data_IF_185791244053
#
_entry.id   IF_185791244053
#
_cell.length_a   1.000
_cell.length_b   1.000
_cell.length_c   1.000
_cell.angle_alpha   90.00
_cell.angle_beta   90.00
_cell.angle_gamma   90.00
#
_symmetry.space_group_name_H-M   'P 1'
#
loop_
_entity.id
_entity.type
_entity.pdbx_description
1 polymer ?
#
# COMPACT_ATOMS: atom_id res chain seq x y z
N UNK A 1 -1.58 23.52 -9.93
CA UNK A 1 -1.69 23.01 -11.01
C UNK A 1 -0.37 22.05 -10.83
N UNK A 2 -0.66 20.67 -10.27
CA UNK A 2 0.29 19.64 -10.54
C UNK A 2 0.22 18.96 -11.96
N UNK A 3 1.43 18.90 -12.13
CA UNK A 3 1.64 17.86 -13.49
C UNK A 3 2.09 16.42 -12.78
N UNK A 4 1.10 15.33 -12.80
CA UNK A 4 1.78 14.00 -11.82
C UNK A 4 2.40 13.39 -12.95
N UNK A 5 3.73 13.09 -12.87
CA UNK A 5 4.04 12.17 -14.36
C UNK A 5 3.18 10.72 -14.32
N UNK A 6 3.41 10.46 -15.66
CA UNK A 6 2.71 9.10 -16.34
C UNK A 6 3.13 7.92 -16.10
N UNK A 7 3.87 7.12 -15.14
CA UNK A 7 4.55 5.80 -15.05
C UNK A 7 4.30 5.21 -14.02
N UNK A 8 2.88 4.56 -13.94
CA UNK A 8 3.08 2.61 -13.79
C UNK A 8 1.83 2.39 -13.90
N UNK A 9 1.36 1.85 -15.12
CA UNK A 9 0.12 1.16 -14.77
C UNK A 9 0.36 -0.11 -16.14
N UNK A 10 0.68 -1.34 -15.96
CA UNK A 10 1.28 -2.30 -17.15
C UNK A 10 -0.14 -3.14 -17.38
N UNK A 11 -1.35 -1.92 -17.83
CA UNK A 11 -2.89 -2.38 -18.53
C UNK A 11 -3.15 -1.63 -19.58
N UNK A 12 -2.90 -2.04 -20.48
CA UNK A 12 -2.75 -1.17 -22.24
C UNK A 12 -4.39 -1.66 -21.93
N UNK A 13 -5.16 -0.92 -21.23
CA UNK A 13 -6.92 -0.18 -21.54
C UNK A 13 -7.00 0.76 -21.65
N UNK A 14 -6.46 1.66 -22.25
CA UNK A 14 -6.46 2.90 -22.35
C UNK A 14 -7.74 3.64 -23.00
N UNK A 15 -7.97 2.77 -24.19
CA UNK A 15 -8.96 3.12 -25.60
C UNK A 15 -10.32 2.94 -24.88
N UNK A 16 -10.77 1.87 -24.28
CA UNK A 16 -11.73 1.21 -23.86
C UNK A 16 -12.34 1.90 -23.07
N UNK A 17 -11.47 2.16 -21.92
CA UNK A 17 -11.90 2.65 -20.43
C UNK A 17 -12.36 4.41 -20.81
N UNK A 18 -11.63 4.78 -22.07
CA UNK A 18 -12.43 6.62 -22.51
C UNK A 18 -13.51 6.37 -22.82
N UNK A 19 -13.45 5.58 -23.76
CA UNK A 19 -15.00 4.70 -24.48
C UNK A 19 -16.09 4.79 -23.13
N UNK A 20 -16.02 3.92 -22.23
CA UNK A 20 -17.07 3.70 -21.00
C UNK A 20 -17.11 4.84 -19.95
N UNK A 21 -16.17 5.14 -19.85
CA UNK A 21 -16.42 6.38 -19.14
C UNK A 21 -17.41 7.46 -19.51
N UNK A 22 -17.02 7.73 -21.02
CA UNK A 22 -17.94 8.93 -21.79
C UNK A 22 -18.93 8.26 -21.50
N UNK A 23 -19.73 7.15 -21.72
CA UNK A 23 -21.00 6.62 -21.63
C UNK A 23 -21.46 5.98 -20.36
N UNK A 24 -21.15 7.38 -19.18
CA UNK A 24 -21.38 7.25 -17.90
C UNK A 24 -21.70 6.08 -17.09
N UNK A 25 -21.21 4.87 -17.42
CA UNK A 25 -21.88 3.22 -17.39
C UNK A 25 -20.33 3.07 -16.11
N UNK A 26 -19.80 3.68 -15.98
CA UNK A 26 -18.90 3.34 -15.14
C UNK A 26 -18.83 4.53 -13.98
N UNK A 27 -19.33 4.48 -12.97
CA UNK A 27 -18.99 5.47 -11.71
C UNK A 27 -17.22 5.22 -11.20
N UNK A 28 -17.14 5.99 -10.99
CA UNK A 28 -15.38 5.99 -10.46
C UNK A 28 -15.25 4.90 -9.05
N UNK A 29 -16.35 5.55 -8.56
CA UNK A 29 -15.92 5.03 -7.55
C UNK A 29 -15.25 3.23 -7.16
N UNK A 30 -15.87 2.84 -8.47
CA UNK A 30 -14.86 1.43 -8.38
C UNK A 30 -13.66 1.22 -8.92
N UNK A 31 -12.82 2.50 -8.86
CA UNK A 31 -11.42 2.47 -8.90
C UNK A 31 -10.68 3.11 -7.03
N UNK A 32 -11.60 3.42 -6.51
CA UNK A 32 -11.22 3.54 -5.38
C UNK A 32 -11.68 2.02 -4.33
N UNK A 33 -12.52 1.32 -5.02
CA UNK A 33 -12.38 0.21 -4.11
C UNK A 33 -11.45 -1.03 -4.14
N UNK A 34 -10.90 -1.22 -5.14
CA UNK A 34 -10.49 -2.26 -5.51
C UNK A 34 -8.69 -2.53 -4.63
N UNK A 35 -7.90 -1.60 -4.05
CA UNK A 35 -7.11 -1.15 -3.46
C UNK A 35 -7.46 -1.59 -1.68
N UNK A 36 -8.58 -1.71 -1.09
CA UNK A 36 -9.00 -1.86 0.09
C UNK A 36 -8.37 -3.21 0.37
N UNK A 37 -8.57 -4.04 -0.09
CA UNK A 37 -8.48 -5.40 0.31
C UNK A 37 -6.63 -5.69 0.65
N UNK A 38 -6.19 -5.11 -0.19
CA UNK A 38 -4.60 -4.81 -0.25
C UNK A 38 -4.60 -4.23 1.05
N UNK A 39 -5.10 -3.14 1.44
CA UNK A 39 -4.79 -2.30 2.58
C UNK A 39 -4.78 -2.83 3.95
N UNK A 40 -5.69 -3.55 4.02
CA UNK A 40 -6.33 -4.51 5.21
C UNK A 40 -5.28 -5.37 5.50
N UNK A 41 -5.14 -5.91 4.23
CA UNK A 41 -4.06 -7.11 4.03
C UNK A 41 -2.95 -6.92 4.43
N UNK A 42 -2.09 -5.52 4.32
CA UNK A 42 -0.97 -4.89 4.88
C UNK A 42 -0.85 -5.15 6.60
N UNK A 43 -2.23 -4.31 7.03
CA UNK A 43 -2.55 -3.99 8.01
C UNK A 43 -2.49 -5.52 9.33
N UNK A 44 -3.20 -6.06 8.67
CA UNK A 44 -3.54 -7.66 8.72
C UNK A 44 -2.10 -8.31 9.53
N UNK A 45 -1.39 -8.48 8.28
CA UNK A 45 -0.07 -9.08 8.02
C UNK A 45 1.18 -8.37 9.11
N UNK A 46 0.98 -6.90 9.47
CA UNK A 46 1.70 -6.62 10.30
C UNK A 46 1.34 -6.59 12.25
N UNK A 47 0.39 -6.77 11.60
CA UNK A 47 -0.44 -7.48 13.40
C UNK A 47 -0.08 -8.78 13.85
N UNK A 48 -0.51 -9.46 12.82
CA UNK A 48 0.37 -10.84 12.77
C UNK A 48 2.00 -10.86 13.06
N UNK A 49 2.66 -10.12 12.15
CA UNK A 49 3.84 -10.37 12.75
C UNK A 49 4.10 -9.44 14.20
N UNK A 50 3.60 -9.17 14.84
CA UNK A 50 3.78 -8.20 16.43
C UNK A 50 4.68 -7.17 15.74
N UNK A 51 4.58 -6.49 14.59
CA UNK A 51 5.37 -5.04 14.59
C UNK A 51 5.22 -3.90 15.50
N UNK A 52 3.88 -3.70 15.81
CA UNK A 52 3.82 -2.98 16.46
C UNK A 52 3.76 -3.23 18.04
N UNK A 53 3.58 -4.10 18.49
CA UNK A 53 3.95 -4.43 20.03
C UNK A 53 5.74 -4.50 19.70
N UNK A 54 6.12 -4.87 19.15
CA UNK A 54 7.73 -4.58 19.01
C UNK A 54 8.48 -3.31 18.83
N UNK A 55 7.57 -2.51 18.45
CA UNK A 55 8.27 -1.03 18.28
C UNK A 55 7.54 -0.35 19.54
N UNK A 56 6.77 -1.08 19.87
CA UNK A 56 5.77 -0.03 21.42
C UNK A 56 7.03 -0.40 22.25
N UNK A 57 7.65 -1.07 22.41
CA UNK A 57 8.33 -1.27 23.87
C UNK A 57 9.77 -0.36 23.55
N UNK A 58 10.27 -0.17 22.23
CA UNK A 58 11.22 0.80 21.96
C UNK A 58 11.45 1.05 20.48
N UNK A 59 11.65 1.67 20.06
CA UNK A 59 12.33 2.34 18.79
C UNK A 59 13.60 0.93 18.43
N UNK A 60 13.68 0.72 17.10
CA UNK A 60 14.76 -0.13 16.50
C UNK A 60 14.49 -0.22 15.08
N UNK A 61 15.98 -0.22 14.82
CA UNK A 61 16.14 0.08 13.37
C UNK A 61 15.60 -1.26 12.45
N UNK A 62 15.36 -1.32 11.58
CA UNK A 62 15.23 -1.98 10.25
C UNK A 62 15.48 -3.28 10.16
N UNK A 63 17.46 -3.81 10.69
CA UNK A 63 17.97 -4.46 10.86
C UNK A 63 17.58 -5.22 11.93
N UNK A 64 17.71 -4.60 12.86
CA UNK A 64 17.12 -4.98 14.58
C UNK A 64 15.20 -5.94 14.51
N UNK A 65 14.80 -5.05 13.45
CA UNK A 65 13.58 -5.45 13.75
C UNK A 65 13.76 -6.95 12.07
N UNK A 66 14.00 -6.80 12.00
CA UNK A 66 14.10 -8.02 10.69
C UNK A 66 14.78 -9.07 11.58
N UNK A 67 15.61 -9.04 12.30
CA UNK A 67 16.60 -10.12 13.14
C UNK A 67 15.63 -10.51 14.22
N UNK A 68 14.55 -9.70 14.73
CA UNK A 68 13.64 -10.17 15.87
C UNK A 68 12.61 -10.66 15.54
N UNK A 69 12.12 -10.21 14.01
CA UNK A 69 10.63 -10.73 13.53
C UNK A 69 11.34 -12.11 12.60
N UNK A 70 12.48 -12.06 12.63
CA UNK A 70 12.63 -13.47 11.77
C UNK A 70 12.31 -13.44 10.12
N UNK A 71 12.53 -11.86 9.90
CA UNK A 71 11.94 -11.69 8.12
C UNK A 71 12.85 -11.07 7.70
N UNK A 72 12.39 -11.36 6.39
CA UNK A 72 13.48 -10.51 4.91
C UNK A 72 13.42 -9.01 5.49
N UNK A 73 14.68 -8.52 5.67
CA UNK A 73 14.38 -7.06 6.03
C UNK A 73 13.83 -6.28 4.40
N UNK A 74 14.66 -6.66 3.34
CA UNK A 74 13.84 -5.82 2.15
C UNK A 74 12.49 -6.07 2.05
N UNK A 75 11.40 -7.14 2.29
CA UNK A 75 10.08 -7.56 2.71
C UNK A 75 9.69 -6.61 3.48
N UNK A 76 9.94 -6.21 4.76
CA UNK A 76 9.57 -5.80 6.41
C UNK A 76 9.86 -4.12 5.71
N UNK A 77 11.15 -3.26 4.67
CA UNK A 77 11.52 -2.13 4.47
C UNK A 77 9.88 -1.81 3.59
N UNK A 78 9.64 -2.39 2.50
CA UNK A 78 8.43 -2.22 1.53
C UNK A 78 7.15 -2.32 2.62
N UNK A 79 6.83 -3.42 3.41
CA UNK A 79 5.60 -3.30 4.43
C UNK A 79 5.83 -2.00 5.28
N UNK A 80 6.53 -1.39 5.40
CA UNK A 80 6.76 -0.40 6.53
C UNK A 80 6.49 1.21 6.10
N UNK A 81 7.20 0.96 4.20
CA UNK A 81 6.54 2.25 3.96
C UNK A 81 5.17 1.97 2.85
N UNK A 82 4.17 0.80 2.75
CA UNK A 82 3.19 0.89 2.47
C UNK A 82 2.26 1.19 4.17
N UNK A 83 2.57 1.16 4.89
CA UNK A 83 1.93 1.33 6.50
C UNK A 83 2.23 2.57 6.46
N UNK A 84 2.91 3.57 6.73
CA UNK A 84 3.51 5.00 6.59
C UNK A 84 2.60 5.79 5.58
N UNK A 85 2.37 4.62 4.19
CA UNK A 85 1.47 5.68 2.96
C UNK A 85 0.42 5.64 3.66
N UNK A 86 0.02 4.63 3.91
CA UNK A 86 -1.39 4.45 4.58
C UNK A 86 -2.03 4.84 5.78
N UNK A 87 -1.40 5.08 6.69
CA UNK A 87 -1.92 5.89 7.75
C UNK A 87 -0.99 7.25 7.43
N UNK A 88 -1.67 8.79 6.90
CA UNK A 88 -0.94 9.76 6.83
C UNK A 88 -1.24 10.23 8.65
N UNK A 89 0.06 10.12 9.36
CA UNK A 89 0.31 10.44 10.50
C UNK A 89 0.16 12.14 10.72
N UNK A 90 -1.43 12.00 11.07
CA UNK A 90 -1.71 13.74 11.00
C UNK A 90 -1.97 13.54 13.08
#
# INVERSE_FOLDING_TARGET
>A
MVVRSHHLMPLRLTILENILARLNLLPVPLFDTPLAPGIAKVLVTACELGIFDTLSERPLSLEALAEKLKCNPRGLQLLLQLLVSIAPIS
#
